data_IF_233009029066
#
_entry.id   IF_233009029066
#
_cell.length_a   1.000
_cell.length_b   1.000
_cell.length_c   1.000
_cell.angle_alpha   90.00
_cell.angle_beta   90.00
_cell.angle_gamma   90.00
#
_symmetry.space_group_name_H-M   'P 1'
#
loop_
_entity.id
_entity.type
_entity.pdbx_description
1 polymer ?
#
# COMPACT_ATOMS: atom_id res chain seq x y z
N UNK A 1 -14.18 1.59 -18.29
CA UNK A 1 -13.79 2.96 -17.84
C UNK A 1 -13.55 4.14 -18.70
N UNK A 2 -13.14 3.38 -20.37
CA UNK A 2 -12.76 4.47 -21.60
C UNK A 2 -14.03 5.38 -21.94
N UNK A 3 -15.66 4.92 -21.70
CA UNK A 3 -16.45 5.54 -21.95
C UNK A 3 -17.07 6.57 -20.69
N UNK A 4 -17.16 6.38 -19.77
CA UNK A 4 -16.99 6.87 -18.92
C UNK A 4 -15.97 8.65 -18.83
N UNK A 5 -15.66 8.58 -19.51
CA UNK A 5 -14.74 10.05 -19.44
C UNK A 5 -15.32 10.96 -20.86
N UNK A 6 -15.45 9.97 -21.93
CA UNK A 6 -15.78 10.64 -22.95
C UNK A 6 -17.57 10.90 -22.99
N UNK A 7 -18.25 10.73 -22.38
CA UNK A 7 -19.73 10.95 -22.28
C UNK A 7 -19.60 12.20 -21.25
N UNK A 8 -18.95 12.93 -20.63
CA UNK A 8 -19.07 13.20 -19.83
C UNK A 8 -18.93 15.25 -20.20
N UNK A 9 -19.74 16.04 -20.07
CA UNK A 9 -20.15 17.51 -20.17
C UNK A 9 -19.00 18.01 -19.61
N UNK A 10 -18.01 19.08 -20.82
CA UNK A 10 -17.15 19.37 -20.12
C UNK A 10 -16.66 20.27 -19.10
N UNK A 11 -17.65 20.70 -18.18
CA UNK A 11 -17.74 21.16 -17.16
C UNK A 11 -17.21 20.34 -16.14
N UNK A 12 -17.80 18.59 -16.23
CA UNK A 12 -17.44 17.55 -15.06
C UNK A 12 -16.10 17.75 -15.50
N UNK A 13 -15.77 17.32 -16.57
CA UNK A 13 -13.98 16.92 -16.91
C UNK A 13 -13.42 17.74 -16.32
N UNK A 14 -13.55 19.49 -16.13
CA UNK A 14 -12.26 20.13 -15.53
C UNK A 14 -12.93 20.07 -14.05
N UNK A 15 -13.59 19.56 -13.35
CA UNK A 15 -13.88 19.43 -12.06
C UNK A 15 -12.65 17.95 -11.53
N UNK A 16 -13.18 16.87 -12.43
CA UNK A 16 -12.40 16.01 -12.29
C UNK A 16 -10.70 15.79 -12.15
N UNK A 17 -10.07 17.07 -13.36
CA UNK A 17 -9.04 17.45 -13.26
C UNK A 17 -8.65 18.19 -12.04
N UNK A 18 -9.74 18.90 -11.42
CA UNK A 18 -8.90 19.58 -10.26
C UNK A 18 -8.94 18.54 -9.11
N UNK A 19 -10.07 17.72 -9.08
CA UNK A 19 -9.93 16.76 -7.96
C UNK A 19 -8.84 15.97 -8.07
N UNK A 20 -8.11 15.39 -9.00
CA UNK A 20 -6.89 14.63 -9.73
C UNK A 20 -6.21 15.52 -9.14
N UNK A 21 -5.53 16.80 -9.46
CA UNK A 21 -4.46 17.22 -8.11
C UNK A 21 -4.84 17.87 -7.15
N UNK A 22 -6.15 17.82 -6.45
CA UNK A 22 -6.34 17.82 -4.95
C UNK A 22 -6.08 16.86 -4.33
N UNK A 23 -6.35 15.33 -4.75
CA UNK A 23 -6.44 14.18 -3.91
C UNK A 23 -4.93 13.63 -3.55
N UNK A 24 -3.93 14.00 -4.11
CA UNK A 24 -2.84 13.63 -3.64
C UNK A 24 -2.41 14.83 -2.72
N UNK A 25 -2.30 15.64 -2.74
CA UNK A 25 -2.42 16.70 -1.55
C UNK A 25 -3.06 16.75 -0.24
N UNK A 26 -4.60 16.18 -0.59
CA UNK A 26 -5.08 16.08 0.69
C UNK A 26 -5.01 14.43 1.56
N UNK A 27 -4.54 13.61 0.15
CA UNK A 27 -4.25 12.18 1.38
C UNK A 27 -2.81 12.97 1.96
N UNK A 28 -1.76 13.83 1.32
CA UNK A 28 -0.68 13.63 1.96
C UNK A 28 -1.13 14.31 3.35
N UNK A 29 -1.84 15.61 3.46
CA UNK A 29 -2.37 16.49 4.75
C UNK A 29 -2.99 15.30 5.49
N UNK A 30 -3.79 14.78 4.91
CA UNK A 30 -4.98 13.54 5.97
C UNK A 30 -3.84 12.47 6.80
N UNK A 31 -2.80 12.53 6.18
CA UNK A 31 -1.57 11.50 6.61
C UNK A 31 -0.84 11.69 7.51
N UNK A 32 -0.39 13.25 6.99
CA UNK A 32 0.50 14.33 8.44
C UNK A 32 -0.50 14.69 9.49
N UNK A 33 -1.53 14.38 9.19
CA UNK A 33 -2.76 14.88 10.28
C UNK A 33 -3.48 13.89 11.18
N UNK A 34 -3.21 12.61 10.27
CA UNK A 34 -3.69 11.37 11.02
C UNK A 34 -2.39 10.72 11.69
N UNK A 35 -1.32 10.87 11.47
CA UNK A 35 0.33 10.35 11.75
C UNK A 35 0.41 9.94 13.25
N UNK A 36 -0.18 10.79 14.04
CA UNK A 36 -0.22 10.50 16.01
C UNK A 36 -0.68 10.10 16.36
N UNK A 37 -2.12 9.86 15.81
CA UNK A 37 -2.89 8.58 16.65
C UNK A 37 -2.92 7.31 15.96
N UNK A 38 -2.77 7.76 14.48
CA UNK A 38 -2.78 6.34 13.34
C UNK A 38 -1.17 5.64 14.36
N UNK A 39 0.11 6.32 14.67
CA UNK A 39 1.26 5.93 15.74
C UNK A 39 0.70 5.28 17.06
N UNK A 40 -0.13 5.95 17.53
CA UNK A 40 -0.68 6.23 19.18
C UNK A 40 -1.22 4.46 19.23
N UNK A 41 -2.57 4.39 17.75
CA UNK A 41 -2.74 2.74 18.03
C UNK A 41 -2.31 2.28 17.69
N UNK A 42 -1.21 1.75 16.34
CA UNK A 42 -0.37 1.04 16.48
C UNK A 42 0.90 0.75 18.07
N UNK A 43 1.05 1.68 18.78
CA UNK A 43 1.39 1.23 20.09
C UNK A 43 0.38 0.42 20.63
N UNK A 44 -0.67 0.81 20.87
CA UNK A 44 -1.47 0.24 21.60
C UNK A 44 -1.80 -1.20 21.48
N UNK A 45 -1.47 -1.39 20.26
CA UNK A 45 -1.43 -3.47 19.52
C UNK A 45 -1.03 -4.15 20.54
N UNK A 46 -2.08 -5.27 21.41
CA UNK A 46 -1.01 -5.71 22.41
C UNK A 46 -0.87 -6.82 20.89
N UNK A 47 0.27 -7.77 21.92
CA UNK A 47 1.36 -8.73 20.86
C UNK A 47 0.69 -9.87 20.42
N UNK A 48 0.90 -10.30 19.09
CA UNK A 48 0.34 -11.05 18.11
C UNK A 48 0.48 -11.98 18.63
N UNK A 49 -1.16 -12.79 19.01
CA UNK A 49 -1.49 -14.37 19.46
C UNK A 49 -0.98 -15.52 18.77
N UNK A 50 -1.13 -15.01 17.79
CA UNK A 50 -0.23 -16.12 16.56
C UNK A 50 0.85 -16.13 17.04
N UNK A 51 1.77 -15.09 17.07
CA UNK A 51 3.08 -15.36 17.40
C UNK A 51 3.61 -16.04 18.80
N UNK A 52 2.60 -15.60 19.57
CA UNK A 52 2.87 -16.35 20.94
C UNK A 52 2.22 -17.55 20.75
N UNK A 53 1.37 -18.15 20.05
CA UNK A 53 1.18 -19.46 20.17
C UNK A 53 1.72 -20.34 19.19
N UNK A 54 2.45 -19.87 17.73
CA UNK A 54 3.34 -20.40 17.03
C UNK A 54 5.08 -20.60 16.87
N UNK A 55 5.28 -19.16 17.30
CA UNK A 55 6.65 -18.60 17.35
C UNK A 55 6.57 -18.15 15.39
N UNK A 56 5.30 -17.82 14.89
CA UNK A 56 5.47 -17.40 13.17
C UNK A 56 5.06 -15.99 13.40
N UNK A 57 5.36 -15.48 12.54
CA UNK A 57 5.16 -13.85 11.99
C UNK A 57 4.01 -13.80 11.34
N UNK A 58 2.57 -13.76 11.33
CA UNK A 58 1.44 -13.34 10.49
C UNK A 58 1.06 -12.35 9.66
N UNK A 59 0.39 -12.65 8.71
CA UNK A 59 0.24 -11.53 7.54
C UNK A 59 -0.20 -9.92 8.47
N UNK A 60 -0.71 -9.98 9.13
CA UNK A 60 -0.98 -8.58 10.26
C UNK A 60 0.24 -8.21 11.00
N UNK A 61 0.71 -8.90 11.92
CA UNK A 61 1.99 -8.25 12.57
C UNK A 61 2.87 -8.13 11.60
N UNK A 62 3.62 -8.16 10.61
CA UNK A 62 4.84 -8.29 9.63
C UNK A 62 4.20 -6.51 9.03
N UNK A 63 2.84 -6.57 8.51
CA UNK A 63 2.39 -5.32 8.00
C UNK A 63 2.27 -3.98 8.80
N UNK A 64 1.84 -4.24 10.21
CA UNK A 64 2.04 -3.39 10.89
C UNK A 64 3.08 -2.57 11.31
N UNK A 65 4.06 -3.22 11.18
CA UNK A 65 5.27 -2.55 11.81
C UNK A 65 6.04 -1.77 10.40
N UNK A 66 5.55 -2.48 9.03
CA UNK A 66 6.27 -1.86 8.25
C UNK A 66 5.72 -0.60 7.60
N UNK A 67 4.24 -0.50 8.02
CA UNK A 67 3.45 1.12 8.15
C UNK A 67 3.89 1.61 9.18
N UNK A 68 4.39 1.34 10.15
CA UNK A 68 4.82 2.14 11.09
C UNK A 68 5.89 2.84 10.46
N UNK A 69 6.87 1.89 10.15
CA UNK A 69 8.21 2.90 9.65
C UNK A 69 7.75 3.54 8.70
N UNK A 70 7.18 3.13 7.43
CA UNK A 70 6.79 4.02 6.50
C UNK A 70 6.25 5.12 6.90
N UNK A 71 5.18 5.10 8.12
CA UNK A 71 4.20 6.68 8.20
C UNK A 71 5.61 7.33 9.48
N UNK A 72 6.74 6.79 9.80
CA UNK A 72 7.78 7.32 10.26
C UNK A 72 8.97 7.99 8.99
N UNK A 73 8.96 7.75 8.02
CA UNK A 73 9.43 7.88 6.95
C UNK A 73 10.80 6.54 6.34
N UNK A 74 10.87 6.25 7.28
CA UNK A 74 12.18 5.04 7.52
C UNK A 74 12.01 3.93 6.32
N UNK A 75 11.74 4.43 4.80
CA UNK A 75 11.50 3.29 3.84
C UNK A 75 12.27 2.06 4.03
N UNK A 76 13.50 1.96 4.55
CA UNK A 76 14.23 0.69 4.31
C UNK A 76 14.20 -0.39 5.29
N UNK A 77 13.85 0.65 6.54
CA UNK A 77 13.00 -0.56 7.55
C UNK A 77 11.61 -0.88 7.40
N UNK A 78 10.72 -0.32 7.10
CA UNK A 78 9.84 -0.68 5.88
C UNK A 78 9.34 -1.89 5.56
N UNK A 79 10.92 -2.05 4.70
CA UNK A 79 11.05 -2.81 3.27
C UNK A 79 11.66 -4.76 4.01
N UNK A 80 12.31 -4.50 5.23
CA UNK A 80 12.71 -5.42 6.36
C UNK A 80 11.55 -6.00 7.10
N UNK A 81 10.78 -5.37 7.28
CA UNK A 81 9.62 -5.38 8.35
C UNK A 81 8.98 -6.37 7.28
N UNK A 82 8.13 -5.47 6.05
CA UNK A 82 7.43 -6.38 5.09
C UNK A 82 7.47 -5.49 3.85
N UNK A 83 7.56 -6.06 2.40
CA UNK A 83 7.78 -5.34 1.37
C UNK A 83 6.28 -5.54 0.56
N UNK A 84 5.08 -6.08 1.21
CA UNK A 84 3.56 -5.59 0.74
C UNK A 84 3.23 -4.26 0.90
N UNK A 85 3.26 -3.74 1.90
CA UNK A 85 2.95 -2.21 2.21
C UNK A 85 3.33 -1.21 0.77
N UNK A 86 4.75 -1.71 0.65
CA UNK A 86 5.00 -0.77 -0.67
C UNK A 86 4.68 -1.39 -2.14
N UNK A 87 4.62 -2.98 -2.49
CA UNK A 87 3.96 -2.90 -3.46
C UNK A 87 2.70 -2.76 -3.19
N UNK A 88 1.85 -2.11 -2.74
CA UNK A 88 0.85 -1.70 -2.31
C UNK A 88 0.90 -0.46 -3.00
N UNK A 89 1.38 0.09 -2.34
CA UNK A 89 1.68 1.87 -2.61
C UNK A 89 1.77 2.02 -3.78
N UNK A 90 2.78 1.18 -4.45
CA UNK A 90 3.32 1.16 -5.73
C UNK A 90 2.15 0.94 -6.91
N UNK A 91 0.72 -0.36 -6.36
CA UNK A 91 0.17 -0.27 -7.41
C UNK A 91 -0.76 0.65 -7.47
N UNK A 92 -0.97 1.64 -6.35
CA UNK A 92 -1.96 2.45 -6.28
C UNK A 92 -1.55 3.35 -7.16
N UNK A 93 0.19 4.00 -6.56
CA UNK A 93 0.14 5.05 -7.83
C UNK A 93 -0.04 4.72 -9.12
N UNK A 94 0.43 3.31 -9.62
CA UNK A 94 0.42 2.80 -11.07
C UNK A 94 -1.06 3.27 -11.74
N UNK A 95 -2.24 2.61 -10.83
CA UNK A 95 -3.91 3.10 -11.12
C UNK A 95 -3.79 4.01 -11.03
N UNK A 96 -3.36 5.43 -10.09
CA UNK A 96 -3.37 6.58 -10.24
C UNK A 96 -3.07 7.46 -11.34
N UNK A 97 -1.98 6.77 -11.92
CA UNK A 97 -1.35 7.11 -13.05
C UNK A 97 -2.05 6.70 -14.08
N UNK A 98 -2.69 5.62 -14.50
CA UNK A 98 -3.21 5.30 -15.84
C UNK A 98 -4.84 6.38 -15.77
N UNK A 99 -5.30 6.47 -14.25
CA UNK A 99 -6.40 6.77 -14.49
C UNK A 99 -6.03 8.79 -15.10
N UNK A 100 -4.97 9.00 -14.28
CA UNK A 100 -4.56 10.96 -14.70
C UNK A 100 -4.21 10.73 -16.26
N UNK A 101 -3.30 9.58 -16.88
CA UNK A 101 -3.92 9.82 -18.59
C UNK A 101 -5.02 9.76 -19.32
N UNK A 102 -5.68 9.12 -18.86
CA UNK A 102 -7.33 8.74 -19.37
C UNK A 102 -8.17 10.06 -19.20
N UNK A 103 -7.67 11.12 -18.39
CA UNK A 103 -8.42 11.84 -17.53
C UNK A 103 -7.81 13.38 -18.45
N UNK A 104 -6.34 13.50 -18.96
CA UNK A 104 -5.87 14.24 -19.56
C UNK A 104 -6.12 13.93 -21.42
N UNK A 105 -6.65 12.81 -21.49
CA UNK A 105 -7.11 12.54 -23.17
C UNK A 105 -5.35 11.49 -23.83
N UNK A 106 -5.00 10.89 -22.93
CA UNK A 106 -3.40 9.82 -23.39
C UNK A 106 -4.18 8.88 -23.96
N UNK A 107 -3.49 7.60 -24.38
CA UNK A 107 -3.99 6.63 -24.30
C UNK A 107 -4.32 6.06 -23.14
N UNK A 108 -4.80 5.52 -23.26
CA UNK A 108 -5.01 4.10 -22.05
C UNK A 108 -3.81 3.24 -22.05
N UNK A 109 -3.28 3.58 -21.51
CA UNK A 109 -1.81 2.71 -21.18
C UNK A 109 -1.97 1.68 -19.69
N UNK A 110 -1.96 0.26 -20.18
CA UNK A 110 -2.08 -0.27 -18.87
C UNK A 110 -0.69 -1.22 -18.14
N UNK A 111 -0.67 -0.08 -17.26
CA UNK A 111 0.63 -0.18 -16.40
C UNK A 111 0.42 -1.43 -15.31
N UNK A 112 -0.54 -1.71 -15.21
CA UNK A 112 -0.89 -2.64 -14.59
C UNK A 112 -1.66 -3.98 -14.90
N UNK A 113 -0.61 -5.45 -14.87
CA UNK A 113 -1.87 -6.63 -15.55
C UNK A 113 -3.01 -6.69 -14.99
N UNK A 114 -4.23 -6.72 -15.92
CA UNK A 114 -5.07 -7.34 -15.21
C UNK A 114 -6.05 -8.63 -15.57
N UNK A 115 -4.88 -9.79 -16.11
CA UNK A 115 -4.89 -10.98 -16.12
C UNK A 115 -4.80 -11.88 -15.18
N UNK A 116 -5.87 -12.80 -14.46
CA UNK A 116 -5.66 -13.92 -13.80
C UNK A 116 -4.55 -14.58 -14.04
N UNK A 117 -3.87 -14.43 -15.36
CA UNK A 117 -2.64 -14.86 -15.84
C UNK A 117 -1.61 -14.63 -14.61
N UNK A 118 -1.31 -13.30 -14.68
CA UNK A 118 -0.24 -12.57 -13.93
C UNK A 118 -0.53 -12.59 -12.20
N UNK A 119 -1.90 -12.29 -11.56
CA UNK A 119 -2.19 -12.43 -10.50
C UNK A 119 -1.41 -13.45 -9.69
N UNK A 120 -2.44 -14.81 -10.39
CA UNK A 120 -1.82 -15.92 -9.87
C UNK A 120 -0.39 -16.08 -9.50
N UNK A 121 0.00 -16.43 -10.24
CA UNK A 121 2.05 -16.29 -9.89
C UNK A 121 2.32 -15.26 -8.78
N UNK A 122 1.13 -14.41 -9.45
CA UNK A 122 2.11 -13.44 -8.24
C UNK A 122 2.06 -13.01 -6.55
N UNK A 123 0.20 -13.87 -6.65
CA UNK A 123 -0.13 -13.97 -5.42
C UNK A 123 0.41 -15.18 -4.97
N UNK A 124 0.95 -16.58 -5.67
CA UNK A 124 1.40 -17.41 -5.36
C UNK A 124 3.08 -17.10 -4.57
N UNK A 125 4.03 -16.34 -5.55
CA UNK A 125 4.99 -16.03 -5.04
C UNK A 125 5.20 -14.69 -3.69
N UNK A 126 4.11 -14.37 -3.73
CA UNK A 126 3.63 -13.16 -2.41
C UNK A 126 3.47 -14.27 -1.30
N UNK A 127 3.03 -15.45 -1.55
CA UNK A 127 2.79 -16.72 -0.53
C UNK A 127 3.34 -17.17 0.23
N UNK A 128 4.97 -17.71 -0.73
CA UNK A 128 6.30 -18.37 -0.76
C UNK A 128 6.45 -17.60 0.11
N UNK A 129 7.22 -15.98 -0.76
CA UNK A 129 7.85 -15.24 0.29
C UNK A 129 6.97 -15.23 1.69
N UNK A 130 5.75 -14.67 2.29
CA UNK A 130 5.29 -15.21 3.48
C UNK A 130 5.41 -16.37 4.48
N UNK A 131 5.79 -17.35 4.02
CA UNK A 131 6.54 -18.56 3.93
C UNK A 131 8.01 -18.70 4.56
N UNK A 132 8.63 -18.61 3.43
CA UNK A 132 9.79 -18.57 2.97
C UNK A 132 10.52 -17.25 4.42
N UNK A 133 9.93 -15.97 4.60
CA UNK A 133 10.45 -15.16 5.87
C UNK A 133 10.52 -15.60 7.03
N UNK A 134 9.94 -16.67 7.45
CA UNK A 134 9.37 -17.20 9.11
C UNK A 134 10.50 -18.12 9.31
N UNK A 135 11.20 -19.18 7.83
CA UNK A 135 12.52 -19.64 8.35
C UNK A 135 13.69 -18.82 8.35
N UNK A 136 13.70 -17.74 7.96
CA UNK A 136 14.59 -17.03 7.27
C UNK A 136 14.88 -15.66 8.60
N UNK A 137 15.04 -15.51 9.78
CA UNK A 137 15.07 -14.38 10.73
C UNK A 137 16.00 -13.61 9.94
N UNK A 138 15.20 -12.92 9.53
CA UNK A 138 16.45 -11.86 9.61
C UNK A 138 16.96 -11.12 11.63
N UNK A 139 18.19 -10.64 11.57
CA UNK A 139 18.23 -10.08 13.08
C UNK A 139 16.75 -9.60 14.13
N UNK A 140 17.14 -10.21 15.24
CA UNK A 140 15.42 -10.12 15.65
C UNK A 140 15.44 -8.46 15.86
N UNK A 141 14.23 -8.14 15.15
CA UNK A 141 13.54 -6.77 14.90
C UNK A 141 13.47 -6.05 16.16
N UNK A 142 13.69 -5.44 16.59
CA UNK A 142 13.25 -4.41 18.13
C UNK A 142 11.38 -4.72 18.13
N UNK A 143 11.23 -5.33 19.23
CA UNK A 143 9.61 -5.55 19.39
C UNK A 143 9.19 -4.26 19.86
N UNK A 144 7.78 -3.88 19.08
CA UNK A 144 7.19 -2.34 19.87
C UNK A 144 7.33 -2.43 21.31
N UNK A 145 8.25 -1.36 21.93
CA UNK A 145 7.95 -1.52 23.16
C UNK A 145 6.04 -1.55 23.30
N UNK A 146 5.66 -2.68 24.28
CA UNK A 146 4.09 -2.42 24.38
C UNK A 146 3.91 -1.62 25.61
#
# INVERSE_FOLDING_TARGET
MRGLFEHLPDRRRKSWKILYFLLPFGLAALTLLLRRPLLCVTQRLPACPFYRMTGLYCPGCGNTRSLRALLNGDILLSLRCNILPLVLLAAVILLYAEWGALLFGGKPRRLLPRSARFWVPFGVLILLYWIGRNFFPLPPMPLSPG
#
